data_IF_672193086715
#
_entry.id   IF_672193086715
#
_cell.length_a   1.000
_cell.length_b   1.000
_cell.length_c   1.000
_cell.angle_alpha   90.00
_cell.angle_beta   90.00
_cell.angle_gamma   90.00
#
_symmetry.space_group_name_H-M   'P 1'
#
loop_
_entity.id
_entity.type
_entity.pdbx_description
1 polymer ?
#
# COMPACT_ATOMS: atom_id res chain seq x y z
N UNK A 1 9.15 -5.63 -2.92
CA UNK A 1 9.80 -4.30 -2.61
C UNK A 1 10.39 -3.46 -3.97
N UNK A 2 9.62 -2.39 -4.29
CA UNK A 2 10.38 -1.53 -5.49
C UNK A 2 11.80 -1.24 -5.12
N UNK A 3 12.37 -1.08 -5.89
CA UNK A 3 13.91 -0.98 -6.07
C UNK A 3 13.84 0.94 -6.21
N UNK A 4 14.59 1.47 -5.16
CA UNK A 4 14.89 2.75 -4.77
C UNK A 4 15.59 3.00 -6.11
N UNK A 5 15.37 4.47 -6.71
CA UNK A 5 16.24 5.19 -7.85
C UNK A 5 17.06 5.53 -7.85
N UNK A 6 17.98 4.67 -8.80
CA UNK A 6 19.24 4.78 -8.66
C UNK A 6 20.06 6.24 -8.92
N UNK A 7 20.92 6.57 -9.48
CA UNK A 7 21.52 7.83 -9.59
C UNK A 7 21.26 8.14 -10.83
N UNK A 8 21.60 6.84 -11.92
CA UNK A 8 21.32 7.27 -13.29
C UNK A 8 19.65 7.76 -13.33
N UNK A 9 18.74 7.70 -12.50
CA UNK A 9 17.29 7.73 -12.56
C UNK A 9 17.19 9.32 -12.41
N UNK A 10 17.93 9.52 -11.33
CA UNK A 10 17.86 11.20 -10.90
C UNK A 10 18.55 12.18 -12.14
N UNK A 11 19.79 11.78 -12.74
CA UNK A 11 20.47 12.06 -13.62
C UNK A 11 19.16 12.21 -14.51
N UNK A 12 18.29 12.03 -14.99
CA UNK A 12 17.64 11.76 -16.31
C UNK A 12 16.71 12.33 -15.64
N UNK A 13 15.73 12.47 -14.98
CA UNK A 13 14.38 13.08 -14.34
C UNK A 13 15.23 14.73 -13.88
N UNK A 14 16.51 15.13 -13.55
CA UNK A 14 16.25 16.29 -13.48
C UNK A 14 17.08 16.74 -14.88
N UNK A 15 17.73 16.01 -15.86
CA UNK A 15 17.93 16.22 -16.90
C UNK A 15 17.20 16.70 -17.76
N UNK A 16 16.05 16.10 -17.91
CA UNK A 16 14.41 16.23 -18.19
C UNK A 16 13.61 17.59 -17.69
N UNK A 17 14.05 17.78 -16.41
CA UNK A 17 13.22 19.44 -15.87
C UNK A 17 13.79 20.37 -16.27
N UNK A 18 15.09 20.20 -16.24
CA UNK A 18 16.43 21.19 -16.54
C UNK A 18 16.06 21.51 -18.05
N UNK A 19 15.49 21.04 -19.14
CA UNK A 19 15.11 21.10 -20.61
C UNK A 19 13.76 21.60 -20.51
N UNK A 20 12.62 20.93 -19.80
CA UNK A 20 11.41 21.75 -19.95
C UNK A 20 11.29 23.05 -19.10
N UNK A 21 11.12 23.19 -18.23
CA UNK A 21 11.73 24.59 -16.97
C UNK A 21 11.86 25.84 -17.45
N UNK A 22 11.53 26.58 -17.24
CA UNK A 22 12.59 28.14 -17.31
C UNK A 22 13.42 28.33 -16.72
N UNK A 23 14.69 28.75 -16.92
CA UNK A 23 15.81 28.61 -15.60
C UNK A 23 17.03 29.34 -15.86
N UNK A 24 18.41 29.21 -15.90
CA UNK A 24 19.55 29.62 -16.07
C UNK A 24 20.09 28.49 -15.99
N UNK A 25 20.95 28.03 -17.04
CA UNK A 25 21.46 26.51 -17.38
C UNK A 25 22.81 27.36 -16.15
N UNK A 26 22.55 25.84 -15.03
CA UNK A 26 23.13 25.64 -13.86
C UNK A 26 24.69 25.73 -15.09
N UNK A 27 25.78 25.96 -14.09
CA UNK A 27 27.21 25.41 -14.87
C UNK A 27 27.47 23.39 -14.68
N UNK A 28 28.83 23.30 -14.64
CA UNK A 28 28.43 21.91 -14.73
C UNK A 28 28.59 21.44 -12.87
N UNK A 29 29.58 22.21 -12.41
CA UNK A 29 29.75 22.18 -10.75
C UNK A 29 28.77 22.71 -10.00
N UNK A 30 27.57 23.23 -10.65
CA UNK A 30 26.26 23.74 -9.72
C UNK A 30 25.26 22.72 -9.88
N UNK A 31 25.44 22.20 -11.21
CA UNK A 31 24.13 20.58 -11.51
C UNK A 31 24.87 19.78 -11.02
N UNK A 32 26.30 19.27 -10.48
CA UNK A 32 26.49 18.13 -9.82
C UNK A 32 26.56 18.62 -8.35
N UNK A 33 26.07 19.31 -7.90
CA UNK A 33 26.03 19.91 -6.49
C UNK A 33 24.69 20.03 -6.16
N UNK A 34 23.65 20.35 -7.10
CA UNK A 34 22.07 19.88 -7.34
C UNK A 34 21.78 18.46 -7.88
N UNK A 35 22.82 18.00 -8.11
CA UNK A 35 21.80 16.41 -8.38
C UNK A 35 22.04 16.45 -6.63
N UNK A 36 22.86 16.18 -5.88
CA UNK A 36 23.56 15.47 -5.28
C UNK A 36 22.36 15.66 -3.80
N UNK A 37 22.18 17.01 -3.91
CA UNK A 37 21.08 17.27 -3.02
C UNK A 37 19.44 16.95 -3.15
N UNK A 38 18.85 16.56 -5.07
CA UNK A 38 18.26 15.64 -5.13
C UNK A 38 18.26 14.35 -4.94
N UNK A 39 19.43 13.81 -4.72
CA UNK A 39 19.19 12.35 -4.80
C UNK A 39 19.40 12.03 -3.39
N UNK A 40 20.25 12.81 -1.97
CA UNK A 40 19.81 13.02 -0.92
C UNK A 40 18.23 13.06 -0.73
N UNK A 41 17.28 13.78 -0.88
CA UNK A 41 16.38 14.35 -0.54
C UNK A 41 15.13 13.34 -0.79
N UNK A 42 15.57 12.39 -2.30
CA UNK A 42 14.44 11.80 -2.74
C UNK A 42 15.07 10.27 -2.75
N UNK A 43 16.36 9.99 -2.10
CA UNK A 43 16.65 8.52 -1.60
C UNK A 43 15.90 7.56 -1.50
N UNK A 44 14.64 7.98 -0.66
CA UNK A 44 13.67 6.81 -0.76
C UNK A 44 12.17 6.02 -1.80
N UNK A 45 12.65 7.46 -2.58
CA UNK A 45 11.69 7.32 -3.47
C UNK A 45 11.76 6.43 -4.45
N UNK A 46 10.69 5.43 -4.92
CA UNK A 46 11.42 4.60 -6.77
C UNK A 46 11.06 5.53 -7.56
N UNK A 47 11.82 4.77 -8.51
CA UNK A 47 11.92 4.80 -9.68
C UNK A 47 11.21 5.23 -10.44
N UNK A 48 9.93 4.42 -10.16
CA UNK A 48 8.45 4.62 -11.41
C UNK A 48 7.75 5.78 -10.76
N UNK A 49 8.05 6.18 -9.23
CA UNK A 49 7.20 6.92 -8.89
C UNK A 49 7.81 8.14 -9.39
N UNK A 50 9.10 8.32 -8.73
CA UNK A 50 10.13 9.79 -9.20
C UNK A 50 9.69 9.67 -11.05
N UNK A 51 9.46 8.63 -11.87
CA UNK A 51 9.58 8.89 -13.34
C UNK A 51 8.01 9.57 -13.81
N UNK A 52 7.11 9.86 -12.56
CA UNK A 52 5.58 10.05 -13.35
C UNK A 52 5.35 10.89 -12.41
N UNK A 53 6.17 11.57 -11.47
CA UNK A 53 6.45 12.89 -10.69
C UNK A 53 7.04 13.67 -11.69
N UNK A 54 8.21 13.55 -12.77
CA UNK A 54 8.46 14.40 -13.37
C UNK A 54 7.67 14.33 -14.57
N UNK A 55 7.04 13.83 -15.02
CA UNK A 55 6.31 13.35 -16.73
C UNK A 55 4.84 14.13 -16.00
N UNK A 56 4.68 14.37 -14.93
CA UNK A 56 3.49 15.31 -14.16
C UNK A 56 3.90 17.54 -14.47
N UNK A 57 5.31 17.22 -13.52
CA UNK A 57 5.91 17.98 -13.70
C UNK A 57 6.12 18.98 -14.80
N UNK A 58 6.97 18.16 -15.61
CA UNK A 58 7.23 18.72 -16.63
C UNK A 58 5.87 19.62 -17.67
N UNK A 59 4.57 19.28 -17.31
CA UNK A 59 3.19 19.63 -17.96
C UNK A 59 3.00 20.70 -17.25
N UNK A 60 3.41 20.91 -16.07
CA UNK A 60 2.67 21.80 -15.15
C UNK A 60 3.97 22.79 -14.41
N UNK A 61 4.65 22.79 -14.27
CA UNK A 61 5.77 23.75 -13.48
C UNK A 61 6.45 24.21 -15.03
N UNK A 62 6.11 25.58 -14.27
CA UNK A 62 6.85 26.89 -15.64
C UNK A 62 8.57 26.73 -15.05
N UNK A 63 9.21 26.61 -13.65
CA UNK A 63 10.12 26.79 -13.18
C UNK A 63 10.55 25.67 -12.62
N UNK A 64 11.70 25.39 -12.34
CA UNK A 64 12.24 23.77 -12.12
C UNK A 64 12.16 23.55 -10.74
N UNK A 65 11.20 22.56 -10.34
CA UNK A 65 10.71 22.23 -9.08
C UNK A 65 11.74 22.08 -8.25
N UNK A 66 11.54 22.74 -7.30
CA UNK A 66 12.31 22.16 -5.82
C UNK A 66 11.99 20.42 -5.51
N UNK A 67 13.00 20.46 -4.69
CA UNK A 67 13.03 18.49 -3.82
C UNK A 67 11.44 18.63 -3.27
N UNK A 68 11.22 19.22 -2.55
CA UNK A 68 10.16 19.06 -1.95
C UNK A 68 8.43 18.92 -2.76
N UNK A 69 8.27 19.66 -4.21
CA UNK A 69 7.77 19.58 -4.79
C UNK A 69 7.59 18.62 -5.67
N UNK A 70 9.15 17.89 -5.84
CA UNK A 70 9.11 15.97 -6.78
C UNK A 70 8.40 15.47 -5.65
N UNK A 71 9.01 15.52 -4.13
CA UNK A 71 8.74 14.56 -3.41
C UNK A 71 7.22 14.63 -3.57
N UNK A 72 6.54 15.59 -3.22
CA UNK A 72 4.97 15.90 -3.52
C UNK A 72 4.40 15.24 -4.37
N UNK A 73 5.07 15.27 -5.55
CA UNK A 73 4.24 14.72 -6.93
C UNK A 73 4.31 13.39 -6.90
N UNK A 74 5.80 12.95 -6.62
CA UNK A 74 5.68 11.09 -6.23
C UNK A 74 5.05 10.56 -5.65
N UNK A 75 5.12 11.19 -4.26
CA UNK A 75 3.75 10.76 -3.02
C UNK A 75 2.39 10.36 -3.12
N UNK A 76 2.03 11.36 -4.47
CA UNK A 76 0.76 11.67 -5.10
C UNK A 76 0.35 9.97 -5.43
N UNK A 77 1.76 9.45 -6.52
CA UNK A 77 1.33 8.43 -6.95
C UNK A 77 1.26 7.42 -6.20
N UNK A 78 2.52 7.51 -4.99
CA UNK A 78 2.79 6.34 -4.36
C UNK A 78 1.92 5.85 -3.18
N UNK A 79 0.90 7.25 -2.78
CA UNK A 79 -0.24 7.01 -2.00
C UNK A 79 -1.16 5.58 -1.87
N UNK A 80 -1.97 5.92 -3.51
CA UNK A 80 -2.98 4.74 -4.08
C UNK A 80 -2.23 3.23 -3.37
N UNK A 81 -1.09 3.58 -4.05
CA UNK A 81 -0.26 1.97 -3.74
C UNK A 81 0.05 1.64 -2.10
N UNK A 82 0.22 2.70 -1.75
CA UNK A 82 0.27 2.74 0.33
C UNK A 82 -1.03 1.99 0.64
N UNK A 83 -1.83 2.24 0.42
CA UNK A 83 -3.35 2.26 0.62
C UNK A 83 -3.86 1.14 -0.07
N UNK A 84 -3.12 0.95 -1.11
CA UNK A 84 -3.71 -0.80 -1.39
C UNK A 84 -2.88 -1.91 -0.30
N UNK A 85 -1.72 -1.78 -0.21
CA UNK A 85 -0.39 -2.40 0.27
C UNK A 85 -1.19 -2.61 2.14
N UNK A 86 -1.42 -1.49 2.23
CA UNK A 86 -2.17 -1.31 4.00
C UNK A 86 -3.37 -1.85 4.30
N UNK A 87 -4.73 -1.81 2.94
CA UNK A 87 -5.63 -2.76 3.00
C UNK A 87 -4.96 -4.13 2.90
N UNK A 88 -4.84 -4.54 1.91
CA UNK A 88 -4.29 -5.77 2.14
C UNK A 88 -4.01 -6.49 3.28
N UNK A 89 -3.12 -5.92 3.70
CA UNK A 89 -2.37 -6.52 5.17
C UNK A 89 -3.64 -6.35 6.17
N UNK A 90 -4.33 -5.43 5.97
CA UNK A 90 -5.25 -5.29 7.40
C UNK A 90 -6.53 -6.61 6.44
N UNK A 91 -6.58 -7.15 5.49
CA UNK A 91 -7.57 -8.06 5.32
C UNK A 91 -6.81 -9.67 5.59
N UNK A 92 -5.63 -9.76 5.42
CA UNK A 92 -5.01 -10.61 6.08
C UNK A 92 -5.07 -10.68 7.70
N UNK A 93 -4.65 -9.78 7.97
CA UNK A 93 -4.77 -10.00 9.91
C UNK A 93 -5.96 -10.21 10.02
N UNK A 94 -6.93 -9.69 9.38
CA UNK A 94 -8.70 -10.25 10.03
C UNK A 94 -8.97 -11.58 9.57
N UNK A 95 -8.23 -12.15 8.42
CA UNK A 95 -8.21 -13.22 7.82
C UNK A 95 -7.43 -14.60 9.31
N UNK A 96 -6.05 -13.52 9.98
CA UNK A 96 -5.56 -14.55 10.87
C UNK A 96 -6.01 -14.54 12.19
N UNK A 97 -6.81 -13.47 12.55
CA UNK A 97 -7.28 -13.38 13.52
C UNK A 97 -9.14 -14.18 13.38
N UNK A 98 -9.72 -13.70 12.76
CA UNK A 98 -11.25 -13.47 12.37
C UNK A 98 -11.53 -15.29 11.69
N UNK A 99 -10.28 -16.04 10.98
CA UNK A 99 -10.79 -17.65 9.91
C UNK A 99 -11.00 -18.45 10.95
N UNK A 100 -11.98 -19.15 10.84
CA UNK A 100 -12.44 -20.04 11.16
C UNK A 100 -12.53 -21.40 10.32
N UNK A 101 -11.90 -22.38 10.03
CA UNK A 101 -12.05 -23.23 8.84
C UNK A 101 -13.47 -23.56 9.08
N UNK A 102 -14.30 -23.74 7.48
CA UNK A 102 -15.61 -24.46 7.88
C UNK A 102 -15.76 -25.55 8.27
N UNK A 103 -16.04 -25.75 9.75
CA UNK A 103 -16.77 -27.27 9.96
C UNK A 103 -17.68 -28.05 9.42
N UNK A 104 -17.80 -29.36 9.20
CA UNK A 104 -18.76 -29.90 8.48
C UNK A 104 -20.36 -29.84 9.21
N UNK A 105 -21.03 -29.13 8.27
CA UNK A 105 -22.01 -29.01 9.00
C UNK A 105 -23.04 -30.37 9.09
N UNK A 106 -23.95 -30.26 10.00
CA UNK A 106 -24.54 -31.90 10.49
C UNK A 106 -25.22 -31.87 9.31
N UNK A 107 -25.65 -33.16 9.10
CA UNK A 107 -26.59 -33.44 8.06
C UNK A 107 -28.34 -32.89 8.56
N UNK A 108 -28.73 -32.54 8.05
CA UNK A 108 -30.05 -32.64 8.18
C UNK A 108 -30.96 -33.72 9.30
N UNK A 109 -30.60 -34.97 8.89
CA UNK A 109 -30.81 -36.18 9.49
C UNK A 109 -30.23 -36.58 11.08
N UNK A 110 -29.00 -35.93 10.74
CA UNK A 110 -28.05 -35.76 12.03
C UNK A 110 -28.83 -34.77 13.17
N UNK A 111 -29.04 -33.60 12.95
CA UNK A 111 -29.66 -32.48 13.53
C UNK A 111 -31.10 -33.17 14.05
N UNK A 112 -31.86 -33.50 13.37
CA UNK A 112 -33.23 -34.05 13.73
C UNK A 112 -32.67 -35.71 14.95
N UNK A 113 -31.77 -36.55 14.38
CA UNK A 113 -31.51 -37.40 15.96
C UNK A 113 -30.67 -36.98 16.94
N UNK A 114 -30.05 -35.39 16.80
CA UNK A 114 -29.77 -34.95 18.08
C UNK A 114 -30.74 -34.04 18.89
N UNK A 115 -31.56 -33.61 18.26
CA UNK A 115 -32.83 -32.91 18.65
C UNK A 115 -33.86 -33.81 19.34
N UNK A 116 -34.52 -34.94 18.86
CA UNK A 116 -34.75 -36.51 20.06
C UNK A 116 -33.87 -36.47 20.94
N UNK A 117 -32.26 -36.76 20.79
CA UNK A 117 -31.73 -36.80 22.06
C UNK A 117 -31.70 -36.22 22.91
N UNK A 118 -31.77 -34.82 23.05
CA UNK A 118 -32.12 -33.45 23.57
C UNK A 118 -33.31 -33.45 24.12
N UNK A 119 -34.49 -33.77 23.79
CA UNK A 119 -35.74 -33.53 24.01
C UNK A 119 -35.78 -34.99 24.82
N UNK A 120 -35.72 -36.48 24.37
CA UNK A 120 -35.98 -37.18 25.41
C UNK A 120 -34.77 -36.85 26.86
N UNK A 121 -33.17 -36.90 27.04
CA UNK A 121 -32.71 -36.41 27.85
C UNK A 121 -33.46 -35.19 28.80
N UNK A 122 -34.00 -34.30 28.32
CA UNK A 122 -34.58 -33.12 28.89
C UNK A 122 -35.58 -33.76 30.02
N UNK A 123 -36.94 -34.39 29.01
CA UNK A 123 -37.97 -35.15 29.20
C UNK A 123 -37.05 -35.76 31.11
N UNK A 124 -36.40 -36.66 30.97
CA UNK A 124 -36.08 -37.59 31.80
C UNK A 124 -35.29 -37.11 33.17
N UNK A 125 -34.80 -35.94 32.89
CA UNK A 125 -34.15 -35.20 33.54
C UNK A 125 -35.74 -34.25 34.24
N UNK A 126 -36.84 -34.13 33.76
CA UNK A 126 -37.85 -33.66 33.90
C UNK A 126 -38.61 -34.56 35.13
N UNK A 127 -38.86 -35.62 34.62
CA UNK A 127 -38.91 -36.68 35.97
C UNK A 127 -38.17 -36.78 36.86
N UNK A 128 -37.34 -36.77 36.67
CA UNK A 128 -36.06 -37.10 37.91
C UNK A 128 -36.09 -36.13 39.34
N UNK A 129 -36.71 -34.55 38.86
CA UNK A 129 -36.15 -33.90 39.47
C UNK A 129 -38.16 -33.43 40.29
N UNK A 130 -39.21 -34.30 39.95
CA UNK A 130 -40.13 -34.23 40.58
C UNK A 130 -40.25 -35.30 41.52
N UNK A 131 -39.27 -35.52 42.54
CA UNK A 131 -39.54 -35.66 43.69
C UNK A 131 -38.57 -34.90 44.73
#
# INVERSE_FOLDING_TARGET
>A
MMAPATAIDFERALTALSFATSGKRPSKDEAKAGLAIYERALADVPARDLERAVTKLVRECTFMPTPAELLKAANHFAAKRSYAISRARHLIWLHERDYRPPVAFIAPEELADLRSAIDEAASRLSANCGM
#
